data_IF_423901814697
#
_entry.id   IF_423901814697
#
_cell.length_a   1.000
_cell.length_b   1.000
_cell.length_c   1.000
_cell.angle_alpha   90.00
_cell.angle_beta   90.00
_cell.angle_gamma   90.00
#
_symmetry.space_group_name_H-M   'P 1'
#
loop_
_entity.id
_entity.type
_entity.pdbx_description
1 polymer ?
#
# COMPACT_ATOMS: atom_id res chain seq x y z
N UNK A 1 9.71 -9.59 13.90
CA UNK A 1 9.73 -8.45 15.27
C UNK A 1 10.72 -7.77 15.59
N UNK A 2 11.46 -8.35 16.19
CA UNK A 2 12.82 -7.57 17.21
C UNK A 2 13.65 -6.64 15.97
N UNK A 3 14.13 -6.88 15.12
CA UNK A 3 14.64 -6.11 13.57
C UNK A 3 13.75 -4.83 13.39
N UNK A 4 12.57 -5.53 13.66
CA UNK A 4 11.24 -3.97 13.46
C UNK A 4 11.37 -3.05 14.67
N UNK A 5 11.32 -3.98 15.65
CA UNK A 5 11.43 -2.90 17.42
C UNK A 5 13.06 -1.92 16.99
N UNK A 6 13.92 -2.78 16.92
CA UNK A 6 15.25 -2.12 16.39
C UNK A 6 15.22 -0.44 15.30
N UNK A 7 14.54 -1.27 13.97
CA UNK A 7 14.75 0.24 13.13
C UNK A 7 13.32 0.95 13.83
N UNK A 8 12.70 0.51 14.03
CA UNK A 8 11.76 1.82 14.99
C UNK A 8 12.20 3.08 16.37
N UNK A 9 13.05 2.03 16.94
CA UNK A 9 14.22 2.37 18.25
C UNK A 9 14.87 3.39 17.24
N UNK A 10 15.63 2.99 16.77
CA UNK A 10 16.73 3.59 15.39
C UNK A 10 16.24 5.17 14.98
N UNK A 11 15.21 4.70 14.23
CA UNK A 11 14.42 6.40 13.62
C UNK A 11 14.11 7.41 14.72
N UNK A 12 13.51 6.66 16.18
CA UNK A 12 12.78 7.75 16.72
C UNK A 12 13.84 8.21 17.72
N UNK A 13 15.15 7.40 17.59
CA UNK A 13 16.52 9.15 18.16
C UNK A 13 17.17 9.68 17.28
N UNK A 14 16.49 9.68 15.78
CA UNK A 14 17.08 10.52 14.75
C UNK A 14 16.29 12.03 15.10
N UNK A 15 15.35 12.23 16.02
CA UNK A 15 14.47 13.16 16.65
C UNK A 15 13.58 13.64 15.49
N UNK A 16 13.43 12.75 14.00
CA UNK A 16 12.70 13.30 13.16
C UNK A 16 11.33 13.18 14.13
N UNK A 17 10.48 14.06 14.03
CA UNK A 17 8.95 14.31 14.55
C UNK A 17 8.26 13.85 13.82
N UNK A 18 6.99 13.02 15.12
CA UNK A 18 5.86 12.37 15.28
C UNK A 18 5.20 11.41 14.00
N UNK A 19 3.96 11.06 14.77
CA UNK A 19 3.49 10.27 14.67
C UNK A 19 3.83 9.27 13.55
N UNK A 20 4.41 8.19 13.56
CA UNK A 20 4.83 7.80 12.48
C UNK A 20 3.89 6.52 11.93
N UNK A 21 3.78 5.79 10.85
CA UNK A 21 3.34 4.43 9.99
C UNK A 21 4.65 3.98 9.72
N UNK A 22 5.30 2.93 9.90
CA UNK A 22 6.47 1.94 10.20
C UNK A 22 5.71 0.69 9.14
N UNK A 23 6.50 0.61 8.24
CA UNK A 23 5.91 -0.60 7.19
C UNK A 23 7.20 -0.97 6.27
N UNK A 24 6.98 -2.22 5.91
CA UNK A 24 7.69 -3.02 5.49
C UNK A 24 7.31 -3.98 4.27
N UNK A 25 8.05 -4.66 4.07
CA UNK A 25 7.68 -5.88 2.86
C UNK A 25 6.82 -6.98 3.08
N UNK A 26 6.30 -7.56 2.56
CA UNK A 26 5.72 -8.80 2.31
C UNK A 26 6.40 -10.22 1.31
N UNK A 27 6.21 -11.37 1.69
CA UNK A 27 6.55 -12.25 1.34
C UNK A 27 5.20 -13.76 1.09
N UNK A 28 5.17 -13.15 -0.06
CA UNK A 28 3.51 -13.70 -0.59
C UNK A 28 3.69 -15.14 -1.23
N UNK A 29 3.30 -15.94 -0.36
CA UNK A 29 3.86 -18.11 -0.51
C UNK A 29 3.07 -18.00 -1.56
N UNK A 30 1.94 -17.75 -2.39
CA UNK A 30 1.37 -18.28 -3.88
C UNK A 30 2.08 -18.21 -5.01
N UNK A 31 2.66 -17.15 -4.59
CA UNK A 31 3.43 -16.65 -5.64
C UNK A 31 4.86 -16.62 -5.70
N UNK A 32 5.43 -17.18 -4.36
CA UNK A 32 7.01 -17.93 -4.02
C UNK A 32 7.51 -15.98 -4.22
N UNK A 33 6.85 -14.74 -4.08
CA UNK A 33 7.85 -13.61 -4.65
C UNK A 33 7.76 -12.36 -3.57
N UNK A 34 8.78 -11.87 -2.91
CA UNK A 34 8.45 -10.97 -2.12
C UNK A 34 8.08 -9.58 -2.97
N UNK A 35 6.74 -8.80 -2.37
CA UNK A 35 6.31 -8.08 -2.73
C UNK A 35 6.66 -6.66 -1.87
N UNK A 36 7.51 -6.02 -2.73
CA UNK A 36 8.39 -4.75 -2.25
C UNK A 36 7.03 -3.71 -2.08
N UNK A 37 7.00 -3.41 -0.87
CA UNK A 37 6.37 -1.62 -0.51
C UNK A 37 7.43 -0.70 -1.10
N UNK A 38 6.50 0.24 -1.59
CA UNK A 38 7.09 1.79 -1.92
C UNK A 38 8.14 2.22 -0.57
N UNK A 39 9.33 2.64 -1.16
CA UNK A 39 9.96 3.29 0.20
C UNK A 39 9.70 4.47 -0.10
N UNK A 40 9.21 5.30 -1.09
CA UNK A 40 8.77 6.92 -0.94
C UNK A 40 6.97 6.91 -1.14
N UNK A 41 6.64 6.61 -0.59
CA UNK A 41 4.93 7.04 -0.15
C UNK A 41 4.63 8.46 -0.60
N UNK A 42 3.60 8.87 -1.46
CA UNK A 42 3.38 10.33 -1.46
C UNK A 42 1.46 9.97 -2.05
N UNK A 43 1.03 11.19 -2.54
CA UNK A 43 0.26 11.02 -2.26
C UNK A 43 -0.73 10.26 -3.81
N UNK A 44 0.11 10.43 -4.87
CA UNK A 44 -0.22 9.41 -5.97
C UNK A 44 -0.12 7.99 -5.44
N UNK A 45 1.14 7.51 -4.95
CA UNK A 45 1.14 5.69 -4.41
C UNK A 45 0.39 5.99 -3.29
N UNK A 46 -0.65 6.65 -2.74
CA UNK A 46 -1.65 6.70 -1.31
C UNK A 46 -3.44 6.24 -2.81
N UNK A 47 -3.13 7.19 -3.49
CA UNK A 47 -4.16 6.80 -4.95
C UNK A 47 -4.16 5.42 -5.21
N UNK A 48 -2.97 5.34 -5.60
CA UNK A 48 -2.76 3.42 -6.69
C UNK A 48 -3.01 2.32 -5.37
N UNK A 49 -2.58 2.17 -4.07
CA UNK A 49 -2.80 1.75 -2.92
C UNK A 49 -1.47 2.26 -1.92
N UNK A 50 -1.87 1.70 -1.25
CA UNK A 50 -1.09 1.89 0.26
C UNK A 50 -0.19 0.29 0.82
N UNK A 51 0.96 0.38 1.73
CA UNK A 51 1.41 -0.55 1.81
C UNK A 51 0.83 -2.00 2.17
N UNK A 52 1.10 -3.00 2.34
CA UNK A 52 0.35 -4.38 2.87
C UNK A 52 -0.19 -4.29 4.60
N UNK A 53 -1.10 -4.08 5.01
CA UNK A 53 -1.56 -3.45 6.22
C UNK A 53 -0.84 -4.87 7.21
N UNK A 54 -0.63 -5.75 6.75
CA UNK A 54 0.36 -6.74 7.67
C UNK A 54 1.66 -7.00 8.11
N UNK A 55 2.33 -5.66 7.17
CA UNK A 55 3.47 -5.20 7.30
C UNK A 55 3.09 -3.35 7.81
N UNK A 56 2.36 -3.21 7.99
CA UNK A 56 2.08 -1.74 8.77
C UNK A 56 2.01 -1.87 10.41
N UNK A 57 2.94 -1.03 10.93
CA UNK A 57 2.65 -0.48 12.40
C UNK A 57 2.28 0.73 12.66
N UNK A 58 1.34 0.90 13.43
CA UNK A 58 1.19 2.39 13.54
C UNK A 58 1.33 2.84 15.30
N UNK A 59 1.66 4.14 15.28
CA UNK A 59 1.54 4.61 16.19
C UNK A 59 0.32 4.71 16.94
N UNK A 60 -0.04 4.07 18.59
CA UNK A 60 -1.35 4.05 18.88
C UNK A 60 -2.09 4.82 19.18
N UNK A 61 -1.83 6.12 19.24
CA UNK A 61 -2.46 7.41 19.14
C UNK A 61 -3.29 7.43 17.82
N UNK A 62 -2.72 7.24 16.67
CA UNK A 62 -3.11 7.53 15.55
C UNK A 62 -4.63 6.52 15.24
N UNK A 63 -4.42 5.65 15.73
CA UNK A 63 -5.37 4.37 15.72
C UNK A 63 -7.00 4.47 16.73
N UNK A 64 -6.42 5.36 18.16
CA UNK A 64 -7.09 5.97 19.11
C UNK A 64 -7.52 6.75 18.55
N UNK A 65 -7.33 7.97 17.95
CA UNK A 65 -7.79 9.10 17.17
C UNK A 65 -8.49 9.04 16.17
N UNK A 66 -8.80 7.80 15.23
CA UNK A 66 -9.81 7.52 14.29
C UNK A 66 -9.45 5.90 14.30
N UNK A 67 -10.64 4.81 14.97
CA UNK A 67 -10.44 3.64 14.85
C UNK A 67 -11.04 2.98 13.74
N UNK A 68 -10.94 1.85 13.12
CA UNK A 68 -11.39 1.27 11.63
C UNK A 68 -13.23 1.60 11.31
N UNK A 69 -13.09 2.53 10.21
CA UNK A 69 -14.39 2.45 9.95
C UNK A 69 -15.28 1.23 9.27
N UNK A 70 -16.02 0.79 9.94
CA UNK A 70 -16.54 -0.03 10.10
C UNK A 70 -17.87 -0.22 9.27
N UNK A 71 -17.78 0.87 8.55
CA UNK A 71 -18.58 1.43 6.92
C UNK A 71 -18.01 0.20 5.79
N UNK A 72 -16.23 0.24 5.78
CA UNK A 72 -15.73 0.04 4.73
C UNK A 72 -15.11 -1.46 5.36
N UNK A 73 -16.11 -2.55 4.38
CA UNK A 73 -16.05 -3.88 4.63
C UNK A 73 -14.59 -4.21 4.40
N UNK A 74 -14.00 -3.98 3.20
CA UNK A 74 -12.87 -4.45 2.26
C UNK A 74 -11.77 -3.77 2.30
N UNK A 75 -12.13 -2.24 2.51
CA UNK A 75 -11.02 -1.20 2.76
C UNK A 75 -10.66 -0.49 3.80
N UNK A 76 -11.43 -0.71 4.75
CA UNK A 76 -10.79 -0.24 6.13
C UNK A 76 -9.75 0.31 6.40
N UNK A 77 -8.41 -0.80 6.07
CA UNK A 77 -7.02 -0.63 6.16
C UNK A 77 -6.84 0.86 5.34
N UNK A 78 -7.19 0.42 4.48
CA UNK A 78 -6.97 2.00 3.02
C UNK A 78 -7.30 2.94 3.89
N UNK A 79 -8.66 2.85 4.47
CA UNK A 79 -8.96 4.59 4.81
C UNK A 79 -8.38 4.80 5.92
N UNK A 80 -8.17 4.20 6.89
CA UNK A 80 -7.33 4.65 7.77
C UNK A 80 -5.85 4.84 7.68
N UNK A 81 -5.27 3.74 6.92
CA UNK A 81 -3.87 4.94 5.82
C UNK A 81 -3.73 6.04 5.55
N UNK A 82 -4.92 6.27 4.55
CA UNK A 82 -5.23 7.86 4.23
C UNK A 82 -5.66 8.61 5.23
N UNK A 83 -6.51 8.04 6.43
CA UNK A 83 -7.02 9.41 7.28
C UNK A 83 -5.50 9.29 7.89
N UNK A 84 -4.33 8.51 8.15
CA UNK A 84 -3.44 8.82 8.93
C UNK A 84 -2.57 9.85 8.04
N UNK A 85 -2.01 9.92 6.84
CA UNK A 85 -1.55 10.15 6.20
C UNK A 85 -2.04 11.65 5.39
N UNK A 86 -3.40 11.68 5.39
CA UNK A 86 -3.88 13.14 4.88
C UNK A 86 -4.45 13.91 6.08
N UNK A 87 -4.85 13.55 7.09
CA UNK A 87 -5.57 14.21 8.11
C UNK A 87 -4.58 14.36 9.22
N UNK A 88 -4.21 12.69 9.67
CA UNK A 88 -3.68 13.32 10.70
C UNK A 88 -1.96 13.61 10.71
N UNK A 89 -1.26 13.76 9.08
CA UNK A 89 -0.27 14.19 8.70
C UNK A 89 1.24 13.23 9.09
N UNK A 90 0.21 12.39 9.56
CA UNK A 90 1.35 11.47 9.66
C UNK A 90 2.49 10.69 8.75
N UNK A 91 3.98 11.10 9.30
CA UNK A 91 4.52 10.28 8.07
C UNK A 91 5.28 8.80 8.19
N UNK A 92 4.68 8.17 7.06
CA UNK A 92 5.22 7.03 6.88
C UNK A 92 6.48 6.99 6.61
N UNK A 93 7.22 5.61 7.15
CA UNK A 93 8.58 5.32 7.40
C UNK A 93 8.79 3.79 6.58
N UNK A 94 9.31 3.53 5.65
CA UNK A 94 9.62 2.42 4.77
C UNK A 94 11.26 1.80 5.68
N UNK A 95 10.87 0.90 6.50
CA UNK A 95 11.56 0.20 7.48
C UNK A 95 13.27 -0.82 6.34
N UNK A 96 11.98 -1.08 5.01
CA UNK A 96 13.28 -1.85 4.30
C UNK A 96 12.65 -3.53 4.62
N UNK A 97 12.25 -4.01 5.50
CA UNK A 97 12.30 -5.18 5.82
C UNK A 97 11.19 -6.25 5.97
N UNK A 98 11.27 -7.40 5.55
CA UNK A 98 10.10 -8.31 5.24
C UNK A 98 9.41 -8.83 6.46
N UNK A 99 8.29 -7.99 6.96
CA UNK A 99 8.00 -8.32 8.43
C UNK A 99 6.52 -8.95 8.07
N UNK A 100 5.89 -9.77 7.31
CA UNK A 100 4.53 -10.64 6.87
C UNK A 100 5.12 -11.64 6.21
N UNK A 101 4.28 -12.95 6.02
CA UNK A 101 4.36 -14.08 5.71
C UNK A 101 2.54 -14.19 4.81
N UNK A 102 2.39 -13.62 4.09
CA UNK A 102 1.02 -13.47 3.24
C UNK A 102 0.70 -14.92 2.81
N UNK A 103 -0.55 -15.19 2.83
CA UNK A 103 -0.58 -16.48 2.00
C UNK A 103 -1.81 -16.46 0.74
N UNK A 104 -1.68 -15.12 0.53
CA UNK A 104 -2.71 -14.73 -0.55
C UNK A 104 -4.15 -15.28 -0.86
N UNK A 105 -4.99 -14.95 -1.95
CA UNK A 105 -6.34 -15.63 -1.72
C UNK A 105 -7.17 -15.12 -0.64
N UNK A 106 -7.19 -14.00 -0.26
CA UNK A 106 -7.71 -13.14 1.14
C UNK A 106 -8.98 -12.74 1.19
N UNK A 107 -9.50 -12.41 1.44
CA UNK A 107 -10.70 -12.31 1.55
C UNK A 107 -11.53 -10.88 0.76
N UNK A 108 -10.57 -10.48 0.73
CA UNK A 108 -10.14 -8.95 -0.40
C UNK A 108 -10.54 -9.54 -1.71
N UNK A 109 -9.90 -10.63 -2.16
CA UNK A 109 -8.97 -10.99 -3.61
C UNK A 109 -10.62 -12.03 -4.09
N UNK A 110 -11.93 -12.26 -3.42
CA UNK A 110 -12.93 -12.92 -3.78
C UNK A 110 -13.80 -11.69 -4.75
N UNK A 111 -14.28 -12.71 -6.18
CA UNK A 111 -14.39 -11.86 -7.27
C UNK A 111 -15.82 -10.78 -6.61
N UNK A 112 -16.72 -11.31 -5.57
CA UNK A 112 -18.31 -10.33 -4.56
C UNK A 112 -17.18 -9.06 -4.27
N UNK A 113 -15.57 -9.41 -3.20
CA UNK A 113 -15.35 -8.53 -2.90
C UNK A 113 -14.53 -7.21 -3.25
N UNK A 114 -14.29 -7.65 -4.80
CA UNK A 114 -13.23 -6.98 -5.79
C UNK A 114 -14.06 -5.63 -5.74
N UNK A 115 -15.66 -6.27 -6.36
CA UNK A 115 -16.28 -5.06 -6.37
C UNK A 115 -16.37 -3.53 -5.23
N UNK A 116 -17.09 -4.86 -4.13
CA UNK A 116 -17.16 -3.65 -3.27
C UNK A 116 -15.54 -3.05 -2.87
N UNK A 117 -14.54 -3.39 -3.08
CA UNK A 117 -13.29 -2.84 -2.79
C UNK A 117 -13.03 -1.63 -3.61
N UNK A 118 -13.32 -1.91 -5.18
CA UNK A 118 -13.32 -0.85 -6.13
C UNK A 118 -14.30 0.41 -5.90
N UNK A 119 -15.49 0.25 -5.20
CA UNK A 119 -16.44 0.72 -4.92
C UNK A 119 -15.62 2.16 -3.78
N UNK A 120 -15.24 1.13 -2.55
CA UNK A 120 -14.74 1.79 -1.43
C UNK A 120 -13.83 2.51 -1.43
N UNK A 121 -12.73 1.83 -2.53
CA UNK A 121 -11.73 2.76 -3.02
C UNK A 121 -11.72 4.29 -3.53
N UNK A 122 -12.75 3.55 -4.66
CA UNK A 122 -13.76 5.36 -5.24
C UNK A 122 -14.26 6.29 -4.30
N UNK A 123 -14.66 5.49 -2.96
CA UNK A 123 -15.31 6.57 -1.82
C UNK A 123 -14.23 7.09 -0.72
N UNK A 124 -13.31 6.24 -0.96
CA UNK A 124 -12.41 6.72 0.39
C UNK A 124 -11.30 7.87 -0.55
N UNK A 125 -10.82 7.45 -1.88
CA UNK A 125 -10.21 8.18 -2.59
C UNK A 125 -10.99 9.70 -2.80
N UNK A 126 -12.62 9.96 -2.91
CA UNK A 126 -13.47 11.13 -2.53
C UNK A 126 -13.45 11.90 -1.87
N UNK A 127 -12.90 10.82 -0.53
CA UNK A 127 -12.95 11.84 0.82
C UNK A 127 -11.70 12.58 1.08
N UNK A 128 -10.60 11.75 0.85
CA UNK A 128 -9.19 12.17 1.43
C UNK A 128 -8.83 13.18 -0.04
N UNK A 129 -8.98 13.15 -1.24
CA UNK A 129 -8.40 14.18 -2.50
C UNK A 129 -9.00 14.56 -3.03
N UNK A 130 -8.76 15.88 -3.46
CA UNK A 130 -9.23 16.87 -4.64
C UNK A 130 -9.88 16.24 -5.79
N UNK A 131 -10.40 16.85 -6.25
CA UNK A 131 -11.04 16.34 -7.70
C UNK A 131 -9.78 16.64 -8.66
N UNK A 132 -9.19 17.77 -8.50
CA UNK A 132 -8.07 18.05 -9.53
C UNK A 132 -7.04 16.59 -9.31
N UNK A 133 -6.65 16.20 -8.06
CA UNK A 133 -5.88 15.35 -7.55
C UNK A 133 -6.39 14.08 -8.39
N UNK A 134 -7.59 13.66 -8.20
CA UNK A 134 -8.30 12.24 -8.47
C UNK A 134 -8.04 12.67 -10.22
N UNK A 135 -8.14 13.69 -11.14
CA UNK A 135 -8.18 13.66 -12.63
C UNK A 135 -6.57 13.20 -12.85
N UNK A 136 -6.05 14.23 -12.40
CA UNK A 136 -4.68 13.95 -12.71
C UNK A 136 -3.96 12.29 -12.51
N UNK A 137 -4.36 11.44 -11.30
CA UNK A 137 -3.55 11.06 -11.24
C UNK A 137 -3.92 9.52 -12.25
N UNK A 138 -5.57 9.65 -12.54
CA UNK A 138 -6.69 8.97 -13.07
C UNK A 138 -5.59 9.12 -14.90
N UNK A 139 -5.56 10.26 -15.03
CA UNK A 139 -4.68 10.91 -16.70
C UNK A 139 -2.85 9.77 -16.50
N UNK A 140 -2.51 10.00 -15.42
CA UNK A 140 -1.24 9.53 -15.46
C UNK A 140 -1.24 7.88 -15.50
N UNK A 141 -1.56 7.07 -14.82
CA UNK A 141 -2.29 5.86 -14.74
C UNK A 141 -3.14 5.42 -16.18
N UNK A 142 -3.57 6.55 -17.58
CA UNK A 142 -3.99 5.97 -18.58
C UNK A 142 -2.78 6.13 -19.33
N UNK A 143 -1.88 7.11 -19.10
CA UNK A 143 -0.78 7.26 -19.55
C UNK A 143 0.21 6.36 -19.43
N UNK A 144 0.35 5.67 -18.82
CA UNK A 144 1.49 4.88 -18.44
C UNK A 144 1.37 3.48 -18.85
N UNK A 145 -0.10 3.63 -19.22
CA UNK A 145 -0.16 2.11 -19.07
C UNK A 145 -0.65 0.83 -17.82
N UNK A 146 -0.65 1.93 -16.99
CA UNK A 146 -0.71 0.62 -15.63
C UNK A 146 -1.88 -0.59 -15.98
N UNK A 147 -2.84 0.13 -15.91
CA UNK A 147 -4.09 -0.91 -16.46
C UNK A 147 -3.82 -2.65 -16.95
N UNK A 148 -2.86 -1.62 -18.34
CA UNK A 148 -2.77 -2.86 -19.12
C UNK A 148 -1.25 -3.82 -18.36
N UNK A 149 -0.41 -2.97 -17.90
CA UNK A 149 0.98 -3.76 -17.61
C UNK A 149 0.20 -4.64 -16.37
N UNK A 150 -0.76 -4.53 -15.27
CA UNK A 150 -1.38 -5.05 -14.41
C UNK A 150 -1.60 -6.40 -14.58
N UNK A 151 -2.66 -6.02 -16.13
CA UNK A 151 -3.01 -7.52 -17.04
C UNK A 151 -2.18 -8.32 -17.52
N UNK A 152 -1.17 -7.59 -17.49
CA UNK A 152 0.30 -8.60 -18.49
C UNK A 152 0.88 -9.35 -17.05
N UNK A 153 1.06 -8.51 -16.34
CA UNK A 153 1.41 -8.81 -14.97
C UNK A 153 0.89 -10.52 -14.30
N UNK A 154 -0.58 -10.22 -14.29
CA UNK A 154 -1.16 -11.14 -13.16
C UNK A 154 -1.54 -12.52 -14.69
N UNK A 155 -1.19 -12.23 -15.65
CA UNK A 155 -1.43 -13.46 -17.13
C UNK A 155 -0.62 -14.30 -17.07
N UNK A 156 -0.62 -15.98 -16.53
CA UNK A 156 0.31 -16.66 -16.44
C UNK A 156 1.13 -16.96 -17.41
N UNK A 157 0.61 -16.80 -18.53
CA UNK A 157 1.56 -17.09 -19.85
C UNK A 157 2.52 -15.94 -20.20
N UNK A 158 2.31 -14.67 -19.94
CA UNK A 158 2.84 -13.71 -20.12
C UNK A 158 3.80 -12.93 -18.98
N UNK A 159 3.11 -13.06 -17.13
CA UNK A 159 4.26 -12.86 -16.34
C UNK A 159 5.42 -12.96 -16.27
N UNK A 160 5.75 -14.40 -16.73
CA UNK A 160 6.95 -14.45 -16.77
C UNK A 160 8.25 -13.77 -17.85
N UNK A 161 7.33 -13.75 -18.91
CA UNK A 161 7.97 -12.74 -19.80
C UNK A 161 8.29 -10.97 -19.32
N UNK A 162 7.10 -10.63 -18.81
CA UNK A 162 7.19 -9.45 -18.35
C UNK A 162 8.18 -9.23 -17.21
N UNK A 163 8.06 -9.83 -16.38
CA UNK A 163 9.15 -9.97 -15.28
C UNK A 163 10.47 -10.18 -15.56
N UNK A 164 10.61 -10.96 -16.74
CA UNK A 164 12.21 -10.71 -17.07
C UNK A 164 12.62 -9.48 -17.84
N UNK A 165 11.77 -9.12 -18.36
CA UNK A 165 12.00 -7.63 -19.25
C UNK A 165 11.95 -6.37 -18.22
N UNK A 166 11.13 -6.83 -17.03
CA UNK A 166 10.91 -5.61 -16.18
C UNK A 166 12.69 -5.64 -14.84
N UNK A 167 12.81 -6.93 -14.87
CA UNK A 167 14.18 -6.87 -14.69
C UNK A 167 15.59 -6.76 -15.05
N UNK A 168 15.39 -6.57 -16.69
CA UNK A 168 16.61 -6.30 -17.06
C UNK A 168 16.35 -4.63 -17.32
N UNK A 169 15.31 -4.06 -17.24
CA UNK A 169 15.36 -2.24 -17.08
C UNK A 169 15.65 -1.95 -15.88
N UNK A 170 15.87 -2.66 -14.87
CA UNK A 170 15.83 -1.96 -13.30
C UNK A 170 17.27 -2.72 -13.23
N UNK A 171 17.96 -3.24 -13.97
CA UNK A 171 19.27 -3.50 -12.95
C UNK A 171 20.25 -3.01 -14.24
N UNK A 172 20.08 -1.23 -14.47
CA UNK A 172 20.68 -0.13 -15.10
C UNK A 172 21.33 0.88 -13.94
#
# INVERSE_FOLDING_TARGET
>A
LADMQDRIAGHEQTGTEHSAIYYGNVYERVTGQLVSSNPKLNAFGCYRNVPCHQACFYERELLLRHPFQLEYRVRADYEQFLWCFFEAKANPFYTGITVADYEGGGFSETKKNLAVSKEEHRKIVQKYMSFGQRFTYRLILCLTLAPLRTRISKNEKTAALYNRLKAALYRR
#
